data_IF_100291653102
#
_entry.id   IF_100291653102
#
_cell.length_a   1.000
_cell.length_b   1.000
_cell.length_c   1.000
_cell.angle_alpha   90.00
_cell.angle_beta   90.00
_cell.angle_gamma   90.00
#
_symmetry.space_group_name_H-M   'P 1'
#
loop_
_entity.id
_entity.type
_entity.pdbx_description
1 polymer ?
#
# COMPACT_ATOMS: atom_id res chain seq x y z
N UNK A 1 4.34 16.92 -10.63
CA UNK A 1 3.65 15.88 -11.67
C UNK A 1 3.43 16.10 -12.93
N UNK A 2 3.70 15.17 -13.78
CA UNK A 2 3.64 15.67 -15.67
C UNK A 2 2.61 16.17 -16.02
N UNK A 3 1.48 15.20 -15.79
CA UNK A 3 0.40 15.91 -15.41
C UNK A 3 -0.46 17.09 -15.77
N UNK A 4 0.19 17.71 -14.35
CA UNK A 4 -0.16 19.25 -13.99
C UNK A 4 -1.20 18.92 -12.89
N UNK A 5 -1.51 17.44 -12.18
CA UNK A 5 -1.85 16.93 -11.00
C UNK A 5 -1.00 17.51 -9.44
N UNK A 6 -2.53 17.84 -8.81
CA UNK A 6 -2.07 17.68 -7.46
C UNK A 6 -1.33 16.71 -6.72
N UNK A 7 -0.61 16.58 -5.66
CA UNK A 7 0.35 15.30 -5.38
C UNK A 7 -0.79 13.89 -5.00
N UNK A 8 -0.20 12.99 -4.54
CA UNK A 8 -0.82 11.39 -4.83
C UNK A 8 -1.90 11.28 -3.58
N UNK A 9 -1.41 12.13 -2.64
CA UNK A 9 -2.53 12.29 -0.97
C UNK A 9 -4.29 13.28 -1.52
N UNK A 10 -3.75 13.63 -2.81
CA UNK A 10 -5.23 14.88 -2.48
C UNK A 10 -6.31 13.86 -3.20
N UNK A 11 -7.45 14.95 -2.94
CA UNK A 11 -9.10 14.51 -2.66
C UNK A 11 -9.12 14.21 -4.35
N UNK A 12 -8.47 14.60 -5.51
CA UNK A 12 -8.81 13.86 -6.41
C UNK A 12 -7.20 13.58 -7.26
N UNK A 13 -6.86 13.01 -7.05
CA UNK A 13 -5.11 12.83 -6.94
C UNK A 13 -5.14 11.41 -8.45
N UNK A 14 -6.37 10.73 -8.75
CA UNK A 14 -6.16 9.83 -9.57
C UNK A 14 -6.49 10.39 -11.09
N UNK A 15 -5.41 9.90 -11.54
CA UNK A 15 -4.55 10.50 -13.40
C UNK A 15 -5.97 10.24 -14.02
N UNK A 16 -6.78 9.14 -14.34
CA UNK A 16 -7.98 8.67 -15.40
C UNK A 16 -9.16 9.30 -15.11
N UNK A 17 -9.67 9.50 -13.47
CA UNK A 17 -10.82 9.70 -13.06
C UNK A 17 -11.10 10.54 -11.98
N UNK A 18 -11.98 11.20 -12.21
CA UNK A 18 -12.00 12.50 -11.33
C UNK A 18 -13.07 12.26 -10.08
N UNK A 19 -12.71 10.91 -9.48
CA UNK A 19 -13.22 10.34 -8.39
C UNK A 19 -12.73 10.33 -7.29
N UNK A 20 -13.37 11.18 -6.01
CA UNK A 20 -12.94 11.39 -4.68
C UNK A 20 -12.26 10.71 -3.88
N UNK A 21 -11.22 10.93 -2.83
CA UNK A 21 -10.43 9.97 -2.08
C UNK A 21 -11.34 9.19 -1.41
N UNK A 22 -12.37 9.13 -0.59
CA UNK A 22 -13.34 8.68 -0.02
C UNK A 22 -14.10 7.64 -0.20
N UNK A 23 -13.84 7.76 -1.92
CA UNK A 23 -14.93 7.20 -2.18
C UNK A 23 -14.04 5.97 -3.14
N UNK A 24 -12.74 5.74 -3.40
CA UNK A 24 -11.75 5.30 -3.86
C UNK A 24 -12.17 3.40 -3.76
N UNK A 25 -12.67 3.23 -2.38
CA UNK A 25 -12.90 1.76 -1.56
C UNK A 25 -13.90 1.15 -2.24
N UNK A 26 -14.68 2.01 -2.96
CA UNK A 26 -16.06 1.39 -3.31
C UNK A 26 -15.96 0.32 -4.50
N UNK A 27 -16.06 -1.27 -3.91
CA UNK A 27 -16.22 -2.31 -4.60
C UNK A 27 -17.36 -2.32 -5.51
N UNK A 28 -18.17 -1.59 -4.75
CA UNK A 28 -20.01 -1.86 -6.18
C UNK A 28 -19.39 -1.44 -7.50
N UNK A 29 -19.07 -0.58 -7.73
CA UNK A 29 -18.74 0.11 -8.98
C UNK A 29 -17.96 -0.87 -10.12
N UNK A 30 -18.27 -1.17 -11.26
CA UNK A 30 -17.42 -1.64 -12.78
C UNK A 30 -16.25 -0.86 -12.73
N UNK A 31 -15.42 -1.11 -13.66
CA UNK A 31 -14.16 -0.47 -14.24
C UNK A 31 -14.94 1.09 -15.49
N UNK A 32 -16.21 0.29 -15.64
CA UNK A 32 -16.79 1.55 -16.78
C UNK A 32 -17.48 3.17 -16.33
N UNK A 33 -17.99 2.59 -14.69
CA UNK A 33 -18.06 3.58 -13.94
C UNK A 33 -17.03 4.51 -14.05
N UNK A 34 -15.71 4.12 -13.58
CA UNK A 34 -14.68 5.27 -13.80
C UNK A 34 -14.31 5.80 -14.91
N UNK A 35 -14.42 5.13 -15.90
CA UNK A 35 -13.87 5.65 -17.20
C UNK A 35 -14.99 5.90 -18.17
N UNK A 36 -16.16 5.93 -17.93
CA UNK A 36 -16.85 6.51 -18.66
C UNK A 36 -18.00 8.52 -18.17
N UNK A 37 -17.89 9.16 -19.15
CA UNK A 37 -19.20 10.19 -18.86
C UNK A 37 -18.16 11.23 -18.88
N UNK A 38 -18.75 11.71 -17.32
CA UNK A 38 -18.50 12.99 -16.60
C UNK A 38 -17.49 12.72 -15.63
N UNK A 39 -17.47 11.24 -14.79
CA UNK A 39 -15.99 11.11 -14.07
C UNK A 39 -14.94 10.60 -14.92
N UNK A 40 -14.93 10.13 -16.04
CA UNK A 40 -13.63 10.21 -17.52
C UNK A 40 -12.88 11.03 -17.03
N UNK A 41 -11.88 11.65 -16.81
CA UNK A 41 -10.71 13.07 -16.69
C UNK A 41 -10.07 12.61 -17.97
N UNK A 42 -10.10 14.17 -18.61
CA UNK A 42 -9.54 14.14 -19.92
C UNK A 42 -8.25 15.41 -20.30
N UNK A 43 -7.54 15.05 -21.17
CA UNK A 43 -6.38 16.12 -21.09
C UNK A 43 -6.34 17.40 -21.09
N UNK A 44 -7.94 17.57 -22.27
CA UNK A 44 -8.48 19.15 -22.11
C UNK A 44 -8.67 19.37 -20.40
N UNK A 45 -9.87 18.90 -19.89
CA UNK A 45 -10.25 18.95 -18.63
C UNK A 45 -9.29 19.37 -17.73
N UNK A 46 -7.99 19.05 -17.45
CA UNK A 46 -6.91 19.35 -16.98
C UNK A 46 -6.41 20.33 -17.20
N UNK A 47 -6.20 20.87 -18.28
CA UNK A 47 -6.07 22.10 -18.85
C UNK A 47 -6.90 23.56 -18.56
N UNK A 48 -8.32 23.07 -18.96
CA UNK A 48 -9.18 24.29 -18.51
C UNK A 48 -9.46 24.27 -17.15
N UNK A 49 -9.43 23.36 -16.46
CA UNK A 49 -9.23 23.51 -14.78
C UNK A 49 -8.12 24.02 -14.02
N UNK A 50 -7.02 23.97 -15.19
CA UNK A 50 -5.87 24.87 -14.49
C UNK A 50 -6.12 26.45 -13.99
N UNK A 51 -5.05 26.60 -12.54
CA UNK A 51 -5.91 27.46 -12.04
C UNK A 51 -6.93 27.85 -11.03
N UNK A 52 -8.16 27.24 -10.99
CA UNK A 52 -8.99 27.15 -10.80
C UNK A 52 -9.01 25.97 -9.40
N UNK A 53 -8.27 25.03 -9.48
CA UNK A 53 -7.75 24.15 -8.35
C UNK A 53 -8.93 23.08 -8.56
N UNK A 54 -10.34 23.12 -9.10
CA UNK A 54 -10.71 22.44 -9.68
C UNK A 54 -10.58 20.83 -9.71
N UNK A 55 -11.17 19.83 -9.12
CA UNK A 55 -10.21 18.55 -9.52
C UNK A 55 -8.93 18.16 -8.85
N UNK A 56 -8.08 18.85 -8.35
CA UNK A 56 -6.89 19.32 -8.38
C UNK A 56 -6.04 19.43 -9.74
N UNK A 57 -6.25 19.76 -10.17
CA UNK A 57 -5.80 20.66 -11.39
C UNK A 57 -4.92 21.69 -11.00
N UNK A 58 -3.94 21.38 -10.79
CA UNK A 58 -2.61 22.87 -10.13
C UNK A 58 -1.86 23.40 -11.39
N UNK A 59 -1.55 22.92 -12.83
CA UNK A 59 -0.99 23.17 -13.66
C UNK A 59 -1.35 22.73 -14.65
N UNK A 60 -0.90 23.28 -16.36
CA UNK A 60 -1.46 22.99 -17.34
C UNK A 60 -0.43 20.94 -17.30
N UNK A 61 -0.61 20.29 -18.35
CA UNK A 61 -0.06 18.97 -18.32
C UNK A 61 1.40 19.57 -18.97
N UNK A 62 2.48 19.50 -18.64
CA UNK A 62 3.67 19.29 -19.00
C UNK A 62 3.76 19.08 -21.18
N UNK A 63 3.42 17.88 -21.10
CA UNK A 63 3.30 16.64 -22.17
C UNK A 63 1.78 16.61 -22.73
N UNK A 64 1.81 16.90 -24.61
CA UNK A 64 0.64 16.53 -24.47
C UNK A 64 0.18 15.05 -25.05
N UNK A 65 0.22 14.71 -24.06
CA UNK A 65 -0.46 12.79 -24.06
C UNK A 65 -1.52 12.37 -23.58
N UNK A 66 -2.32 12.45 -24.94
CA UNK A 66 -3.65 11.41 -24.35
C UNK A 66 -4.12 10.60 -22.83
N UNK A 67 -4.54 10.60 -22.42
CA UNK A 67 -4.83 9.58 -20.98
C UNK A 67 -5.30 8.28 -20.96
N UNK A 68 -5.31 7.81 -22.56
CA UNK A 68 -5.37 6.53 -22.91
C UNK A 68 -3.95 5.81 -22.77
N UNK A 69 -3.00 6.95 -23.61
CA UNK A 69 -1.68 6.06 -23.50
C UNK A 69 -0.73 6.30 -22.45
N UNK A 70 -1.44 6.68 -21.42
CA UNK A 70 -0.86 6.65 -20.20
C UNK A 70 -1.00 5.09 -19.60
N UNK A 71 0.23 4.45 -19.68
CA UNK A 71 -0.34 3.00 -19.01
C UNK A 71 0.23 2.91 -17.30
N UNK A 72 -0.57 2.31 -16.74
CA UNK A 72 -0.41 1.79 -15.42
C UNK A 72 0.53 0.99 -15.42
N UNK A 73 1.90 1.06 -15.23
CA UNK A 73 3.47 0.21 -14.44
C UNK A 73 2.61 -0.92 -13.29
N UNK A 74 2.77 -2.03 -14.02
CA UNK A 74 1.77 -3.04 -13.58
C UNK A 74 3.01 -4.00 -12.29
N UNK A 75 3.92 -3.66 -12.68
CA UNK A 75 5.41 -4.36 -11.84
C UNK A 75 5.19 -3.26 -10.55
N UNK A 76 5.71 -2.01 -11.34
CA UNK A 76 5.48 -1.18 -9.86
C UNK A 76 4.05 -1.28 -9.11
N UNK A 77 3.11 -1.33 -9.23
CA UNK A 77 1.75 -1.62 -8.50
C UNK A 77 1.97 -2.50 -7.95
N UNK A 78 2.24 -3.82 -8.50
CA UNK A 78 2.40 -5.12 -7.22
C UNK A 78 3.51 -5.46 -6.63
N UNK A 79 4.60 -4.43 -7.12
CA UNK A 79 5.38 -3.97 -5.59
C UNK A 79 4.60 -3.22 -4.33
N UNK A 80 3.86 -2.35 -4.95
CA UNK A 80 3.24 -1.24 -3.79
C UNK A 80 2.32 -1.87 -3.10
N UNK A 81 1.83 -2.82 -3.98
CA UNK A 81 0.26 -3.50 -3.28
C UNK A 81 1.20 -4.62 -2.49
N UNK A 82 2.18 -5.36 -2.80
CA UNK A 82 3.03 -6.53 -1.89
C UNK A 82 3.70 -5.88 -0.59
N UNK A 83 3.91 -4.83 -0.68
CA UNK A 83 4.38 -3.79 0.29
C UNK A 83 2.76 -3.53 1.12
N UNK A 84 1.96 -2.96 1.13
CA UNK A 84 1.04 -2.66 1.93
C UNK A 84 0.20 -3.99 2.51
N UNK A 85 0.17 -5.05 2.03
CA UNK A 85 -0.62 -6.59 2.57
C UNK A 85 0.57 -6.87 3.52
N UNK A 86 1.94 -7.08 3.12
CA UNK A 86 3.49 -7.41 3.71
C UNK A 86 3.03 -6.39 5.68
N UNK A 87 2.35 -5.27 4.92
CA UNK A 87 2.62 -4.21 6.58
C UNK A 87 1.26 -4.39 7.05
N UNK A 88 0.25 -5.32 6.62
CA UNK A 88 -0.86 -5.22 7.42
C UNK A 88 -0.69 -6.65 7.99
N UNK A 89 -0.64 -7.61 7.35
CA UNK A 89 0.04 -9.11 7.94
C UNK A 89 0.85 -9.06 9.05
N UNK A 90 1.94 -7.52 9.29
CA UNK A 90 2.60 -7.42 10.49
C UNK A 90 1.86 -7.04 11.76
N UNK A 91 1.28 -6.07 11.22
CA UNK A 91 0.42 -5.03 12.01
C UNK A 91 -0.79 -6.10 13.16
N UNK A 92 -1.91 -6.60 12.06
CA UNK A 92 -2.61 -7.93 12.43
C UNK A 92 -1.54 -8.78 13.59
N UNK A 93 -0.53 -9.69 13.14
CA UNK A 93 -0.06 -9.85 14.10
C UNK A 93 0.69 -9.81 15.21
N UNK A 94 0.46 -8.62 15.32
CA UNK A 94 1.58 -7.80 15.94
C UNK A 94 0.25 -7.91 17.29
N UNK A 95 -0.72 -7.08 16.71
CA UNK A 95 -2.07 -6.69 17.58
C UNK A 95 -2.85 -8.20 18.36
N UNK A 96 -2.70 -9.43 17.23
CA UNK A 96 -2.50 -10.58 18.10
C UNK A 96 -1.88 -11.04 18.88
N UNK A 97 -0.48 -10.81 19.35
CA UNK A 97 -0.04 -10.73 20.08
C UNK A 97 -0.02 -10.20 21.23
N UNK A 98 -0.47 -8.82 20.89
CA UNK A 98 -0.61 -7.77 21.87
C UNK A 98 -1.58 -8.62 22.92
N UNK A 99 -2.83 -8.98 22.47
CA UNK A 99 -3.71 -9.55 22.77
C UNK A 99 -3.63 -11.09 23.54
N UNK A 100 -2.73 -11.53 22.93
CA UNK A 100 -2.38 -12.88 23.39
C UNK A 100 -1.32 -13.15 24.77
N UNK A 101 -0.67 -11.34 25.10
CA UNK A 101 0.39 -11.00 25.98
C UNK A 101 -0.25 -10.73 26.82
N UNK A 102 -1.25 -9.91 26.94
CA UNK A 102 -1.98 -9.32 27.65
C UNK A 102 -1.86 -9.65 29.25
N UNK A 103 -2.26 -10.89 29.18
CA UNK A 103 -2.38 -12.10 30.67
C UNK A 103 -1.20 -12.62 31.10
N UNK A 104 0.32 -12.65 29.91
CA UNK A 104 1.31 -13.47 30.34
C UNK A 104 1.85 -12.89 31.55
N UNK A 105 2.33 -13.51 32.43
CA UNK A 105 2.97 -13.05 33.67
C UNK A 105 4.33 -12.37 33.09
N UNK A 106 5.28 -12.28 34.35
CA UNK A 106 6.53 -11.43 34.10
C UNK A 106 7.66 -12.62 33.65
N UNK A 107 8.09 -12.67 32.96
CA UNK A 107 9.40 -14.03 32.29
C UNK A 107 8.30 -15.15 31.53
N UNK A 108 7.04 -15.23 31.31
CA UNK A 108 6.85 -16.04 29.99
C UNK A 108 6.97 -14.99 28.58
N UNK A 109 7.06 -16.10 27.50
CA UNK A 109 7.67 -16.09 26.70
C UNK A 109 6.52 -14.57 25.76
N UNK A 110 6.74 -13.57 25.21
CA UNK A 110 5.61 -12.87 24.28
C UNK A 110 6.10 -12.85 23.00
N UNK A 111 5.35 -12.34 21.95
CA UNK A 111 5.51 -12.30 20.22
C UNK A 111 5.55 -13.42 19.73
N UNK A 112 4.87 -14.49 20.01
CA UNK A 112 5.29 -15.96 20.06
C UNK A 112 4.60 -15.76 18.14
N UNK A 113 3.44 -15.28 17.85
CA UNK A 113 3.08 -15.14 16.89
C UNK A 113 3.95 -14.26 15.62
N UNK A 114 4.48 -13.78 16.05
CA UNK A 114 4.98 -12.61 15.24
C UNK A 114 6.78 -13.01 15.09
N UNK A 115 6.98 -14.12 16.18
CA UNK A 115 9.03 -14.77 15.74
C UNK A 115 8.30 -15.44 14.87
N UNK A 116 6.83 -16.58 15.02
CA UNK A 116 6.61 -17.45 14.02
C UNK A 116 6.15 -17.02 12.57
N UNK A 117 6.07 -15.77 12.64
CA UNK A 117 5.77 -15.15 10.86
C UNK A 117 7.50 -14.34 10.26
N UNK A 118 8.11 -14.49 11.25
CA UNK A 118 9.07 -13.89 10.81
C UNK A 118 10.27 -14.91 10.68
N UNK A 119 9.99 -16.33 11.43
CA UNK A 119 10.39 -18.11 10.79
C UNK A 119 9.98 -18.36 9.30
N UNK A 120 9.27 -18.31 9.25
CA UNK A 120 7.95 -18.78 8.39
C UNK A 120 8.89 -18.07 6.91
N UNK A 121 8.46 -16.50 7.16
CA UNK A 121 8.97 -16.28 5.51
C UNK A 121 10.57 -16.50 5.68
N UNK A 122 11.28 -16.13 6.64
CA UNK A 122 12.74 -16.91 6.05
C UNK A 122 12.67 -18.18 5.56
N UNK A 123 11.87 -19.34 6.16
CA UNK A 123 11.67 -20.42 6.09
C UNK A 123 11.33 -20.86 4.20
N UNK A 124 10.64 -19.50 3.30
CA UNK A 124 10.57 -19.43 1.90
C UNK A 124 11.75 -18.94 1.17
N UNK A 125 12.97 -18.58 2.42
CA UNK A 125 14.55 -18.42 1.22
C UNK A 125 14.13 -16.75 1.40
N UNK A 126 13.49 -15.88 1.82
CA UNK A 126 13.59 -14.90 2.17
C UNK A 126 14.03 -13.66 3.24
N UNK A 127 15.07 -13.59 2.46
CA UNK A 127 15.89 -12.54 4.34
C UNK A 127 15.42 -11.95 4.68
N UNK A 128 14.52 -11.97 6.27
CA UNK A 128 13.15 -10.93 6.40
C UNK A 128 13.31 -10.81 7.44
N UNK A 129 13.80 -9.38 8.22
CA UNK A 129 13.82 -8.84 9.43
C UNK A 129 12.81 -7.55 9.66
N UNK A 130 12.20 -7.72 11.36
CA UNK A 130 11.55 -6.44 11.37
C UNK A 130 12.44 -5.63 12.63
N UNK A 131 12.49 -4.47 12.51
CA UNK A 131 12.90 -3.52 13.51
C UNK A 131 11.98 -2.36 14.04
N UNK A 132 12.18 -2.03 15.19
CA UNK A 132 11.64 -0.80 15.81
C UNK A 132 12.14 0.42 15.08
N UNK A 133 11.50 1.57 14.51
CA UNK A 133 11.96 3.06 14.22
C UNK A 133 12.68 3.67 15.33
N UNK A 134 13.86 4.06 15.49
CA UNK A 134 14.04 5.19 16.36
C UNK A 134 13.71 6.68 16.51
N UNK A 135 13.45 6.81 17.13
CA UNK A 135 12.64 8.74 17.19
C UNK A 135 14.10 8.82 16.87
N UNK A 136 14.62 10.56 16.76
CA UNK A 136 15.56 11.46 16.79
C UNK A 136 15.99 11.49 18.42
N UNK A 137 15.70 11.08 19.62
CA UNK A 137 16.05 10.99 20.58
C UNK A 137 16.41 9.53 21.00
N UNK A 138 16.96 8.69 20.36
CA UNK A 138 16.91 7.37 20.70
C UNK A 138 16.13 6.88 21.32
N UNK A 139 14.53 7.02 21.30
CA UNK A 139 14.02 5.93 21.75
C UNK A 139 12.80 5.25 20.48
N UNK A 140 12.41 3.90 21.44
CA UNK A 140 11.63 3.35 20.07
C UNK A 140 10.18 4.44 19.63
N UNK A 141 9.83 4.41 18.69
CA UNK A 141 9.03 5.17 18.33
C UNK A 141 7.35 4.44 18.09
N UNK A 142 7.36 3.08 18.65
CA UNK A 142 6.20 2.08 18.48
C UNK A 142 6.09 1.94 16.80
N UNK A 143 6.92 2.32 15.87
CA UNK A 143 6.80 2.58 14.64
C UNK A 143 7.99 1.11 13.81
N UNK A 144 7.20 0.27 13.15
CA UNK A 144 7.99 -0.76 13.05
C UNK A 144 8.17 -0.61 11.21
N UNK A 145 9.92 -1.09 10.76
CA UNK A 145 10.10 -0.91 9.64
C UNK A 145 10.71 -2.40 8.69
N UNK A 146 11.16 -3.26 8.30
CA UNK A 146 11.05 -4.47 7.81
C UNK A 146 12.08 -4.22 6.44
N UNK A 147 12.68 -5.03 6.59
CA UNK A 147 13.38 -5.73 5.22
C UNK A 147 12.38 -5.29 3.90
N UNK A 148 13.32 -4.53 3.01
CA UNK A 148 13.06 -4.23 1.44
C UNK A 148 12.69 -5.58 0.84
N UNK A 149 11.65 -6.03 0.14
CA UNK A 149 11.59 -7.13 -0.37
C UNK A 149 12.11 -6.48 -1.60
N UNK A 150 12.61 -7.24 -2.25
CA UNK A 150 12.61 -7.56 -4.23
C UNK A 150 11.93 -7.99 -4.88
N UNK A 151 11.73 -7.79 -6.20
CA UNK A 151 10.24 -8.27 -6.93
C UNK A 151 10.53 -9.98 -7.30
N UNK A 152 11.19 -10.35 -7.21
CA UNK A 152 11.24 -11.83 -7.27
C UNK A 152 10.88 -12.57 -6.17
N UNK A 153 11.35 -12.01 -4.61
CA UNK A 153 10.93 -12.60 -3.15
C UNK A 153 9.48 -12.39 -3.42
N UNK A 154 9.05 -10.79 -3.22
CA UNK A 154 7.31 -10.34 -3.71
C UNK A 154 6.75 -11.27 -4.23
N UNK A 155 7.25 -11.95 -5.55
CA UNK A 155 6.31 -13.38 -5.85
C UNK A 155 6.69 -14.43 -5.02
N UNK A 156 7.58 -14.62 -4.86
CA UNK A 156 7.38 -15.47 -3.62
C UNK A 156 6.69 -15.94 -2.61
N UNK A 157 6.48 -14.76 -1.77
CA UNK A 157 6.22 -14.41 -0.63
C UNK A 157 4.69 -14.13 -1.27
N UNK A 158 3.83 -13.46 -2.33
CA UNK A 158 2.57 -13.46 -2.49
C UNK A 158 1.82 -15.64 -2.70
N UNK A 159 2.76 -15.80 -3.42
CA UNK A 159 2.49 -17.22 -3.62
C UNK A 159 2.52 -18.56 -2.68
N UNK A 160 3.31 -18.57 -1.96
CA UNK A 160 3.83 -19.04 -0.66
C UNK A 160 3.44 -19.38 0.48
N UNK A 161 3.41 -17.97 1.03
CA UNK A 161 2.92 -17.49 2.30
C UNK A 161 1.78 -17.54 2.51
N UNK A 162 0.54 -17.59 1.78
CA UNK A 162 -1.17 -17.68 2.12
C UNK A 162 -1.16 -19.10 2.73
N UNK A 163 -0.46 -20.11 2.49
CA UNK A 163 -0.57 -21.49 2.45
C UNK A 163 0.17 -21.64 4.13
N UNK A 164 1.09 -20.73 4.23
CA UNK A 164 1.67 -20.99 5.66
C UNK A 164 1.45 -20.50 6.68
N UNK A 165 0.28 -19.06 6.54
CA UNK A 165 -0.10 -18.96 7.64
C UNK A 165 -1.72 -19.43 8.17
N UNK A 166 -2.08 -20.27 7.06
CA UNK A 166 -3.19 -21.40 7.48
C UNK A 166 -2.77 -22.35 7.99
N UNK A 167 -2.01 -23.26 7.60
CA UNK A 167 -1.20 -24.19 8.31
C UNK A 167 -0.67 -24.55 9.11
N UNK A 168 0.12 -22.68 9.79
CA UNK A 168 0.48 -22.72 10.90
C UNK A 168 -0.20 -21.39 12.09
N UNK A 169 -1.30 -21.45 11.92
CA UNK A 169 -2.38 -20.69 13.12
C UNK A 169 -1.38 -19.88 13.14
N UNK A 170 -1.14 -18.41 12.54
CA UNK A 170 0.07 -17.42 12.64
C UNK A 170 -1.69 -16.30 12.63
N UNK A 171 -2.29 -15.94 12.12
CA UNK A 171 -3.74 -15.11 11.80
C UNK A 171 -4.74 -15.55 12.55
#
# INVERSE_FOLDING_TARGET
MIMGLKGAASDYACVWCKIHKIQRWDMTKDLDFYNSGELKRTSQEIRYFHGSKKFCCIHPPLFNIELDHVVLDELYLMMRITDRLTENIITEVMERDSKADFLKKRGEDKGIYFKRLISVINDLGITFLVWEKTNADGKGSCLYDWTSIMGSDKKKLCHLLPSQLESRDIL
#
